data_IF_722964631154
#
_entry.id   IF_722964631154
#
_cell.length_a   1.000
_cell.length_b   1.000
_cell.length_c   1.000
_cell.angle_alpha   90.00
_cell.angle_beta   90.00
_cell.angle_gamma   90.00
#
_symmetry.space_group_name_H-M   'P 1'
#
loop_
_entity.id
_entity.type
_entity.pdbx_description
1 polymer ?
#
# COMPACT_ATOMS: atom_id res chain seq x y z
N UNK A 1 16.64 6.81 -24.06
CA UNK A 1 16.97 6.80 -22.34
C UNK A 1 16.44 5.77 -21.81
N UNK A 2 17.45 5.13 -20.98
CA UNK A 2 16.97 3.92 -20.18
C UNK A 2 16.19 4.54 -19.06
N UNK A 3 14.76 3.79 -19.57
CA UNK A 3 13.83 4.41 -18.03
C UNK A 3 13.99 3.70 -16.92
N UNK A 4 14.00 4.52 -15.71
CA UNK A 4 14.34 3.63 -14.37
C UNK A 4 13.19 3.63 -13.97
N UNK A 5 13.06 2.31 -13.72
CA UNK A 5 11.81 1.98 -12.76
C UNK A 5 12.44 1.91 -11.22
N UNK A 6 11.62 2.55 -10.76
CA UNK A 6 11.94 2.37 -8.68
C UNK A 6 10.43 1.64 -8.40
N UNK A 7 11.26 0.30 -7.28
CA UNK A 7 10.30 -0.39 -6.62
C UNK A 7 10.38 -0.21 -5.18
N UNK A 8 9.55 0.69 -4.69
CA UNK A 8 9.66 -0.05 -3.05
C UNK A 8 8.46 -0.67 -2.22
N UNK A 9 8.95 -2.29 -2.05
CA UNK A 9 8.60 -3.01 -1.64
C UNK A 9 8.25 -2.92 0.09
N UNK A 10 7.35 -2.71 0.27
CA UNK A 10 7.08 -2.99 2.10
C UNK A 10 6.36 -4.66 2.46
N UNK A 11 6.92 -4.79 2.61
CA UNK A 11 6.73 -6.82 3.43
C UNK A 11 6.37 -6.52 5.18
N UNK A 12 5.72 -6.22 5.71
CA UNK A 12 5.31 -6.07 7.11
C UNK A 12 5.67 -7.60 8.29
N UNK A 13 6.58 -7.79 8.93
CA UNK A 13 6.85 -8.63 9.47
C UNK A 13 8.29 -9.11 9.07
N UNK A 14 8.46 -8.87 7.58
CA UNK A 14 9.41 -9.64 7.37
C UNK A 14 11.06 -9.50 8.43
N UNK A 15 11.56 -10.08 8.69
CA UNK A 15 12.39 -9.91 9.79
C UNK A 15 14.05 -10.25 8.87
N UNK A 16 15.54 -9.84 9.33
CA UNK A 16 16.60 -10.05 8.58
C UNK A 16 16.70 -11.83 8.34
N UNK A 17 16.43 -12.34 9.31
CA UNK A 17 16.87 -13.61 9.07
C UNK A 17 15.99 -14.36 8.37
N UNK A 18 14.74 -13.74 7.97
CA UNK A 18 14.08 -14.71 7.29
C UNK A 18 14.75 -14.26 5.58
N UNK A 19 14.85 -13.88 5.13
CA UNK A 19 16.01 -13.28 3.92
C UNK A 19 16.98 -14.42 3.64
N UNK A 20 17.61 -14.98 4.52
CA UNK A 20 18.12 -16.19 4.14
C UNK A 20 17.47 -17.04 3.31
N UNK A 21 16.73 -17.49 3.74
CA UNK A 21 15.33 -18.53 3.58
C UNK A 21 14.79 -18.21 2.33
N UNK A 22 15.07 -16.98 1.49
CA UNK A 22 14.09 -16.53 0.48
C UNK A 22 15.37 -16.10 -0.55
N UNK A 23 15.21 -17.34 -1.50
CA UNK A 23 16.31 -17.60 -2.54
C UNK A 23 15.95 -15.91 -3.46
N UNK A 24 15.25 -15.42 -3.64
CA UNK A 24 15.14 -13.95 -4.95
C UNK A 24 15.36 -12.90 -4.49
N UNK A 25 14.98 -13.10 -2.75
CA UNK A 25 15.31 -11.92 -2.14
C UNK A 25 16.65 -11.86 -1.46
N UNK A 26 17.27 -13.21 -0.91
CA UNK A 26 18.80 -13.35 -0.96
C UNK A 26 19.90 -13.07 -1.85
N UNK A 27 19.21 -13.58 -3.20
CA UNK A 27 20.21 -12.79 -4.31
C UNK A 27 20.11 -11.13 -4.69
N UNK A 28 18.86 -10.70 -4.44
CA UNK A 28 18.54 -9.07 -4.50
C UNK A 28 20.27 -8.39 -3.36
N UNK A 29 19.39 -8.91 -1.92
CA UNK A 29 20.15 -8.62 -0.91
C UNK A 29 21.69 -8.79 -1.38
N UNK A 30 22.23 -9.59 -1.67
CA UNK A 30 23.81 -9.91 -2.27
C UNK A 30 24.86 -8.90 -3.65
N UNK A 31 23.28 -8.65 -4.48
CA UNK A 31 23.98 -7.14 -5.33
C UNK A 31 23.74 -5.88 -4.89
N UNK A 32 22.95 -5.83 -3.86
CA UNK A 32 22.66 -4.64 -3.29
C UNK A 32 23.17 -4.44 -1.92
N UNK A 33 22.67 -3.30 -1.32
CA UNK A 33 23.04 -2.63 0.27
C UNK A 33 21.94 -3.29 0.98
N UNK A 34 22.20 -3.66 1.92
CA UNK A 34 21.16 -3.73 3.21
C UNK A 34 21.49 -3.10 4.68
N UNK A 35 20.45 -2.70 5.16
CA UNK A 35 20.49 -1.62 6.01
C UNK A 35 19.39 -1.96 7.21
N UNK A 36 20.28 -1.81 8.40
CA UNK A 36 18.73 -2.14 9.69
C UNK A 36 17.89 -0.77 8.94
N UNK A 37 16.27 -1.58 9.44
CA UNK A 37 15.36 -0.18 9.53
C UNK A 37 15.08 -0.12 11.27
N UNK A 38 15.36 1.46 11.32
CA UNK A 38 14.29 2.12 12.98
C UNK A 38 13.32 2.53 12.85
N UNK A 39 11.83 1.60 12.65
CA UNK A 39 10.92 2.77 12.59
C UNK A 39 10.22 3.79 13.70
N UNK A 40 9.63 4.10 13.55
CA UNK A 40 8.98 5.05 14.51
C UNK A 40 8.46 4.49 15.58
N UNK A 41 8.05 5.14 16.99
CA UNK A 41 6.96 4.62 17.84
C UNK A 41 5.67 5.19 17.33
N UNK A 42 4.55 4.35 17.79
CA UNK A 42 4.17 2.81 17.66
C UNK A 42 4.82 2.45 15.76
N UNK A 43 5.23 1.45 16.20
CA UNK A 43 5.65 0.54 14.89
C UNK A 43 4.57 -0.47 14.34
N UNK A 44 3.18 -0.02 13.52
CA UNK A 44 2.48 -0.36 13.21
C UNK A 44 2.03 0.42 11.94
N UNK A 45 1.29 -0.48 10.87
CA UNK A 45 1.62 -0.61 9.60
C UNK A 45 0.71 1.06 8.75
N UNK A 46 0.10 1.90 9.34
CA UNK A 46 -0.18 3.39 8.72
C UNK A 46 1.18 4.29 8.86
N UNK A 47 1.18 4.42 10.02
CA UNK A 47 2.53 5.26 10.47
C UNK A 47 3.72 4.85 9.30
N UNK A 48 4.20 3.61 9.85
CA UNK A 48 5.29 3.22 9.07
C UNK A 48 5.17 3.77 7.39
N UNK A 49 4.08 3.46 7.05
CA UNK A 49 4.14 3.70 5.52
C UNK A 49 4.06 5.08 5.07
N UNK A 50 3.44 5.54 6.13
CA UNK A 50 3.22 7.16 5.95
C UNK A 50 4.57 7.93 5.75
N UNK A 51 5.62 7.21 6.68
CA UNK A 51 6.63 7.39 7.26
C UNK A 51 7.79 7.54 5.71
N UNK A 52 7.01 6.11 5.26
CA UNK A 52 8.12 5.86 3.96
C UNK A 52 7.77 6.67 2.77
N UNK A 53 6.76 6.70 2.38
CA UNK A 53 5.50 8.00 1.34
C UNK A 53 6.00 9.23 1.91
N UNK A 54 6.30 9.84 2.81
CA UNK A 54 6.14 11.59 2.49
C UNK A 54 7.31 11.35 3.17
N UNK A 55 8.79 10.90 3.47
CA UNK A 55 10.10 11.20 4.27
C UNK A 55 9.77 12.00 5.58
N UNK A 56 8.77 11.99 6.22
CA UNK A 56 8.00 12.60 7.43
C UNK A 56 7.72 11.54 8.54
N UNK A 57 7.74 12.39 9.57
CA UNK A 57 7.22 11.19 10.98
C UNK A 57 5.89 11.62 11.32
N UNK A 58 5.17 10.97 12.16
CA UNK A 58 3.77 11.22 12.50
C UNK A 58 3.50 12.48 13.24
N UNK A 59 4.31 13.56 13.82
CA UNK A 59 4.24 14.57 13.91
C UNK A 59 4.33 15.90 12.84
N UNK A 60 4.00 15.03 11.64
CA UNK A 60 4.39 16.28 10.57
C UNK A 60 3.48 15.67 9.29
N UNK A 61 3.23 14.13 9.22
CA UNK A 61 2.03 13.84 8.45
C UNK A 61 1.04 13.39 8.70
N UNK A 62 0.58 13.81 10.42
CA UNK A 62 -0.54 13.55 11.06
C UNK A 62 -0.87 11.56 11.16
N UNK A 63 -0.72 11.19 10.87
CA UNK A 63 -0.67 9.81 10.52
C UNK A 63 0.02 8.95 12.09
N UNK A 64 -0.85 8.77 13.49
CA UNK A 64 0.38 8.53 14.76
C UNK A 64 -0.57 6.48 14.92
N UNK A 65 -1.21 6.31 14.06
CA UNK A 65 -1.89 4.81 14.35
C UNK A 65 -2.36 4.26 13.22
N UNK A 66 -3.00 3.08 13.52
CA UNK A 66 -3.90 2.33 12.28
C UNK A 66 -5.58 2.94 12.06
N UNK A 67 -5.70 3.69 13.05
CA UNK A 67 -6.83 4.33 13.68
C UNK A 67 -7.11 5.41 13.92
N UNK A 68 -8.01 6.27 14.01
CA UNK A 68 -8.07 7.94 14.35
C UNK A 68 -9.40 8.23 15.33
N UNK A 69 -9.13 8.81 16.45
CA UNK A 69 -10.17 8.86 17.24
C UNK A 69 -10.53 10.72 16.74
N UNK A 70 -11.67 11.18 15.95
CA UNK A 70 -12.24 12.57 15.45
C UNK A 70 -13.44 12.97 16.70
N UNK A 71 -12.65 14.01 17.47
CA UNK A 71 -12.98 14.99 18.05
C UNK A 71 -14.16 15.74 17.79
N UNK A 72 -14.54 16.26 16.60
CA UNK A 72 -15.24 16.42 15.82
C UNK A 72 -16.58 15.64 15.82
N UNK A 73 -16.37 14.55 15.68
CA UNK A 73 -17.92 14.03 15.48
C UNK A 73 -18.04 12.72 16.86
N UNK A 74 -16.90 12.89 17.88
CA UNK A 74 -16.90 11.77 18.99
C UNK A 74 -17.02 10.58 18.82
N UNK A 75 -16.27 9.59 17.38
CA UNK A 75 -16.57 8.87 16.55
C UNK A 75 -14.63 8.18 16.75
N UNK A 76 -14.33 6.62 16.57
CA UNK A 76 -13.14 6.20 16.02
C UNK A 76 -13.24 5.54 14.86
N UNK A 77 -12.45 5.56 14.40
CA UNK A 77 -12.81 5.23 12.89
C UNK A 77 -10.96 4.14 12.41
N UNK A 78 -11.72 3.03 12.73
CA UNK A 78 -10.34 2.24 12.43
C UNK A 78 -9.93 1.73 10.99
N UNK A 79 -8.74 2.02 10.28
CA UNK A 79 -8.26 1.29 8.84
C UNK A 79 -9.30 2.18 7.45
N UNK A 80 -9.18 3.34 7.85
CA UNK A 80 -9.66 4.27 6.96
C UNK A 80 -8.81 4.01 5.74
N UNK A 81 -9.23 4.34 4.92
CA UNK A 81 -8.61 3.96 3.68
C UNK A 81 -8.39 5.02 2.85
N UNK A 82 -8.82 6.47 2.97
CA UNK A 82 -8.57 7.66 2.45
C UNK A 82 -7.14 8.27 2.85
N UNK A 83 -6.99 8.73 1.82
CA UNK A 83 -5.03 9.48 1.96
C UNK A 83 -5.42 11.12 2.58
N UNK A 84 -7.15 11.76 2.37
CA UNK A 84 -7.21 13.00 3.07
C UNK A 84 -6.54 13.14 4.70
N UNK A 85 -6.51 12.15 5.48
CA UNK A 85 -5.88 12.39 7.08
C UNK A 85 -4.44 12.79 6.82
N UNK A 86 -3.81 12.06 5.25
CA UNK A 86 -2.44 12.35 5.45
C UNK A 86 -1.90 13.97 5.57
N UNK A 87 -1.22 14.91 6.25
CA UNK A 87 -1.19 16.01 6.14
C UNK A 87 0.18 16.46 5.40
N UNK A 88 1.51 15.56 4.75
CA UNK A 88 2.18 15.93 4.14
C UNK A 88 2.24 15.46 2.85
N UNK A 89 2.94 16.19 1.75
CA UNK A 89 3.20 15.61 0.26
C UNK A 89 3.44 14.17 0.44
N UNK A 90 3.33 13.47 -0.43
CA UNK A 90 4.15 11.93 -0.81
C UNK A 90 4.64 12.07 -2.07
N UNK A 91 5.59 10.68 -1.96
CA UNK A 91 6.44 10.91 -3.09
C UNK A 91 5.94 10.91 -4.36
N UNK A 92 4.84 10.60 -4.83
CA UNK A 92 3.96 10.69 -5.76
C UNK A 92 3.34 12.36 -5.94
N UNK A 93 3.19 12.97 -4.93
CA UNK A 93 2.48 14.07 -5.08
C UNK A 93 4.15 14.86 -5.45
N UNK A 94 5.06 14.90 -4.84
CA UNK A 94 6.55 15.07 -4.88
C UNK A 94 7.17 15.23 -6.61
N UNK A 95 6.90 13.71 -6.92
CA UNK A 95 7.31 13.39 -8.26
C UNK A 95 6.39 14.11 -9.89
N UNK A 96 5.26 14.42 -9.39
CA UNK A 96 4.82 15.00 -10.36
C UNK A 96 4.69 16.42 -10.83
N UNK A 97 5.01 17.14 -9.23
CA UNK A 97 5.71 18.59 -9.34
C UNK A 97 7.11 18.47 -9.96
N UNK A 98 7.71 17.50 -9.49
CA UNK A 98 9.47 18.02 -9.75
C UNK A 98 10.05 17.40 -10.90
N UNK A 99 9.25 16.41 -11.74
CA UNK A 99 9.53 14.90 -12.70
C UNK A 99 8.33 15.17 -13.63
N UNK A 100 7.43 16.04 -14.08
CA UNK A 100 6.45 15.79 -14.75
C UNK A 100 7.08 15.07 -16.40
N UNK A 101 5.67 13.80 -16.32
CA UNK A 101 6.48 12.75 -17.27
C UNK A 101 6.65 11.46 -16.89
N UNK A 102 6.70 11.49 -15.09
CA UNK A 102 7.07 10.32 -14.62
C UNK A 102 5.85 9.98 -14.27
N UNK A 103 5.41 8.58 -14.69
CA UNK A 103 4.35 7.80 -13.65
C UNK A 103 4.86 6.98 -12.39
N UNK A 104 3.42 7.18 -11.70
CA UNK A 104 3.70 6.61 -9.92
C UNK A 104 2.19 5.75 -10.19
N UNK A 105 2.73 4.41 -9.33
CA UNK A 105 1.94 3.82 -8.70
C UNK A 105 1.92 3.64 -7.36
N UNK A 106 0.77 3.16 -6.61
CA UNK A 106 0.25 3.06 -4.92
C UNK A 106 -0.64 1.62 -5.18
N UNK A 107 0.37 0.66 -4.68
CA UNK A 107 -0.46 -0.42 -5.01
C UNK A 107 -0.70 -1.29 -3.49
N UNK A 108 -1.51 -1.60 -3.29
CA UNK A 108 -2.10 -2.36 -1.46
C UNK A 108 -1.17 -1.25 -0.32
N UNK A 109 -1.24 -0.10 -0.68
CA UNK A 109 -0.27 0.95 0.47
C UNK A 109 -1.86 1.31 1.35
N UNK A 110 -1.92 1.43 2.56
CA UNK A 110 -2.83 1.69 3.25
C UNK A 110 -3.05 3.12 3.28
N UNK A 111 -3.86 3.92 3.33
CA UNK A 111 -4.06 5.12 3.06
C UNK A 111 -3.95 5.70 1.97
N UNK A 112 -4.24 5.24 0.80
CA UNK A 112 -4.28 5.26 -0.74
C UNK A 112 -5.19 5.46 -1.40
N UNK A 113 -6.36 5.44 -0.67
CA UNK A 113 -7.87 5.52 -1.62
C UNK A 113 -7.54 7.36 -2.25
N UNK A 114 -7.88 7.68 -3.27
CA UNK A 114 -7.57 9.10 -3.38
C UNK A 114 -6.18 9.54 -3.42
N UNK A 115 -5.54 9.09 -3.13
CA UNK A 115 -3.88 10.07 -3.27
C UNK A 115 -3.70 10.02 -4.95
N UNK A 116 -2.68 10.70 -5.09
CA UNK A 116 -1.54 11.62 -6.04
C UNK A 116 -1.30 10.86 -7.07
N UNK A 117 -1.44 9.59 -6.87
CA UNK A 117 -0.12 8.96 -7.85
C UNK A 117 -1.24 8.33 -9.13
N UNK A 118 -0.46 8.07 -10.59
CA UNK A 118 -1.36 8.41 -11.14
C UNK A 118 -2.32 6.59 -11.46
N UNK A 119 -1.81 5.21 -10.75
CA UNK A 119 -2.15 4.22 -10.95
C UNK A 119 -2.60 4.40 -9.37
N UNK A 120 -3.37 3.85 -8.90
CA UNK A 120 -4.07 3.12 -7.25
C UNK A 120 -4.70 1.61 -7.23
N UNK A 121 -4.43 0.84 -6.29
CA UNK A 121 -4.93 -0.39 -6.51
C UNK A 121 -4.68 -0.40 -4.79
N UNK A 122 -6.07 -0.19 -3.73
CA UNK A 122 -6.15 -0.84 -2.48
C UNK A 122 -7.49 -1.24 -2.43
N UNK A 123 -7.16 -1.80 -1.32
CA UNK A 123 -8.87 -2.90 -0.77
C UNK A 123 -9.67 -1.90 -0.47
N UNK A 124 -10.82 -1.89 -1.00
CA UNK A 124 -11.68 -0.67 -0.52
C UNK A 124 -13.28 -1.53 -0.35
N UNK A 125 -13.40 -2.40 0.22
CA UNK A 125 -14.60 -3.32 0.66
C UNK A 125 -15.82 -2.70 0.79
N UNK A 126 -17.12 -2.81 -0.02
CA UNK A 126 -18.36 -2.32 0.47
C UNK A 126 -19.02 -3.13 1.57
N UNK A 127 -19.39 -2.35 3.04
CA UNK A 127 -20.20 -2.87 4.46
C UNK A 127 -21.60 -2.80 3.70
N UNK A 128 -22.23 -3.81 3.94
CA UNK A 128 -23.56 -3.67 3.03
C UNK A 128 -24.85 -3.71 4.71
N UNK A 129 -26.01 -3.07 4.44
CA UNK A 129 -26.98 -2.48 5.36
C UNK A 129 -27.31 -4.05 6.22
N UNK A 130 -26.90 -5.19 5.80
CA UNK A 130 -27.54 -6.33 6.35
C UNK A 130 -25.80 -7.03 6.71
N UNK A 131 -24.67 -6.36 7.08
CA UNK A 131 -23.49 -6.61 7.88
C UNK A 131 -22.78 -8.06 6.91
N UNK A 132 -23.13 -8.18 5.86
CA UNK A 132 -21.80 -8.86 4.78
C UNK A 132 -21.05 -7.48 3.89
N UNK A 133 -20.17 -8.02 3.36
CA UNK A 133 -19.21 -7.42 2.61
C UNK A 133 -19.44 -8.04 1.47
N UNK A 134 -19.17 -6.53 0.75
CA UNK A 134 -18.79 -7.03 -0.58
C UNK A 134 -17.33 -6.85 -1.08
N UNK A 135 -16.56 -7.39 -2.04
CA UNK A 135 -15.02 -7.65 -2.36
C UNK A 135 -14.81 -6.79 -3.30
N UNK A 136 -14.42 -5.49 -2.92
CA UNK A 136 -13.98 -4.42 -3.62
C UNK A 136 -12.46 -3.87 -3.49
N UNK A 137 -12.31 -3.44 -4.46
CA UNK A 137 -10.68 -2.54 -4.41
C UNK A 137 -10.95 -1.59 -5.16
N UNK A 138 -10.78 -0.25 -3.95
CA UNK A 138 -10.74 0.91 -4.96
C UNK A 138 -9.53 0.82 -6.31
N UNK A 139 -9.86 1.51 -7.33
CA UNK A 139 -8.84 1.60 -8.18
C UNK A 139 -8.79 3.26 -8.91
N UNK A 140 -7.76 3.51 -9.53
CA UNK A 140 -7.28 4.57 -10.19
C UNK A 140 -6.26 4.06 -11.55
N UNK A 141 -6.80 4.50 -12.59
CA UNK A 141 -8.45 4.57 -13.12
C UNK A 141 -9.95 3.03 -12.81
N UNK A 142 -10.47 3.92 -12.36
CA UNK A 142 -11.77 2.97 -12.18
C UNK A 142 -12.07 1.93 -12.85
N UNK A 143 -11.87 1.69 -13.97
CA UNK A 143 -11.79 0.69 -15.28
C UNK A 143 -10.85 -0.55 -14.77
N UNK A 144 -9.81 -0.33 -13.83
CA UNK A 144 -8.51 -1.20 -14.09
C UNK A 144 -9.38 -2.27 -12.78
N UNK A 145 -10.09 -2.17 -12.22
CA UNK A 145 -10.68 -3.37 -11.32
C UNK A 145 -11.10 -3.94 -11.65
N UNK A 146 -11.82 -3.77 -12.95
CA UNK A 146 -12.77 -4.29 -13.95
C UNK A 146 -11.56 -5.81 -14.47
N UNK A 147 -10.38 -4.86 -14.52
CA UNK A 147 -9.35 -6.00 -15.91
C UNK A 147 -8.99 -6.85 -14.81
N UNK A 148 -8.54 -6.23 -13.24
CA UNK A 148 -7.73 -7.31 -12.55
C UNK A 148 -8.37 -7.94 -11.86
N UNK A 149 -10.35 -7.96 -11.61
CA UNK A 149 -10.92 -8.91 -11.40
C UNK A 149 -11.25 -9.88 -12.09
N UNK A 150 -11.09 -9.73 -13.64
CA UNK A 150 -11.68 -10.62 -14.64
C UNK A 150 -10.07 -11.66 -15.22
N UNK A 151 -9.26 -10.72 -14.88
CA UNK A 151 -7.98 -11.64 -14.96
C UNK A 151 -7.51 -12.27 -13.50
N UNK A 152 -7.67 -12.17 -12.26
CA UNK A 152 -7.15 -12.86 -11.41
C UNK A 152 -8.41 -13.31 -10.08
N UNK A 153 -9.70 -12.91 -10.84
CA UNK A 153 -10.80 -12.73 -9.31
C UNK A 153 -11.06 -11.89 -8.53
N UNK A 154 -11.96 -11.32 -7.71
CA UNK A 154 -11.72 -10.70 -6.98
C UNK A 154 -10.35 -10.86 -5.71
N UNK A 155 -10.10 -9.57 -5.30
CA UNK A 155 -9.11 -9.84 -3.88
C UNK A 155 -9.40 -11.00 -3.10
N UNK A 156 -8.91 -11.69 -2.59
CA UNK A 156 -9.41 -12.49 -1.27
C UNK A 156 -8.94 -11.76 -0.19
N UNK A 157 -9.83 -10.73 0.35
CA UNK A 157 -10.15 -9.70 1.58
C UNK A 157 -9.89 -10.56 2.89
N UNK A 158 -10.53 -11.94 2.77
CA UNK A 158 -10.66 -12.50 4.45
C UNK A 158 -9.40 -13.40 4.10
N UNK A 159 -8.12 -13.65 3.07
CA UNK A 159 -7.16 -14.32 3.40
C UNK A 159 -5.71 -13.19 3.81
N UNK A 160 -6.44 -11.70 3.64
CA UNK A 160 -5.36 -10.13 3.76
C UNK A 160 -5.17 -10.51 5.25
N UNK A 161 -6.12 -10.25 6.01
CA UNK A 161 -5.54 -10.07 7.25
C UNK A 161 -6.74 -11.17 8.15
N UNK A 162 -6.46 -11.21 10.05
CA UNK A 162 -7.27 -11.91 10.40
C UNK A 162 -6.92 -13.38 10.64
N UNK A 163 -7.82 -14.42 11.07
CA UNK A 163 -7.52 -15.61 11.87
C UNK A 163 -7.01 -16.52 10.36
N UNK A 164 -7.79 -15.98 9.13
CA UNK A 164 -7.52 -16.82 7.75
C UNK A 164 -6.49 -16.40 6.94
N UNK A 165 -5.87 -15.49 7.66
CA UNK A 165 -4.76 -14.70 6.61
C UNK A 165 -3.51 -15.96 6.09
N UNK A 166 -3.41 -16.10 4.87
CA UNK A 166 -2.54 -16.75 3.87
C UNK A 166 -1.80 -16.22 2.65
N UNK A 167 -1.08 -17.53 2.22
CA UNK A 167 -0.28 -16.82 1.01
C UNK A 167 -1.38 -16.11 -0.07
N UNK A 168 -2.75 -16.72 0.04
CA UNK A 168 -3.73 -16.41 -1.73
C UNK A 168 -3.87 -14.81 -1.84
N UNK A 169 -3.36 -13.85 -0.83
CA UNK A 169 -3.35 -12.54 -0.93
C UNK A 169 -2.31 -11.98 -1.30
N UNK A 170 -1.14 -12.37 -0.76
CA UNK A 170 -0.05 -11.81 -1.37
C UNK A 170 0.24 -12.35 -2.92
N UNK A 171 0.02 -13.39 -3.15
CA UNK A 171 0.32 -14.14 -4.45
C UNK A 171 -0.77 -12.87 -5.44
N UNK A 172 -1.84 -12.99 -5.30
CA UNK A 172 -2.71 -12.33 -5.75
C UNK A 172 -2.33 -10.75 -6.03
N UNK A 173 -1.90 -9.84 -4.62
CA UNK A 173 -0.65 -8.39 -4.94
C UNK A 173 -0.02 -8.90 -5.71
N UNK A 174 1.01 -9.46 -5.51
CA UNK A 174 2.15 -9.96 -6.87
C UNK A 174 1.91 -9.78 -8.20
N UNK A 175 0.84 -10.53 -8.50
CA UNK A 175 0.66 -10.95 -9.63
C UNK A 175 0.02 -9.89 -10.04
N UNK A 176 -1.30 -9.00 -9.98
CA UNK A 176 -2.10 -8.08 -10.26
C UNK A 176 -0.81 -6.81 -10.28
N UNK A 177 -0.27 -6.60 -9.51
CA UNK A 177 1.23 -5.29 -9.20
C UNK A 177 1.83 -5.42 -10.52
N UNK A 178 2.60 -6.85 -10.95
CA UNK A 178 3.66 -7.01 -11.88
C UNK A 178 2.77 -6.73 -13.36
N UNK A 179 1.19 -7.57 -13.25
CA UNK A 179 0.72 -7.55 -14.69
C UNK A 179 0.32 -5.80 -14.79
N UNK A 180 -0.41 -4.93 -13.72
CA UNK A 180 -0.26 -3.50 -14.25
C UNK A 180 1.36 -2.68 -14.91
N UNK A 181 2.27 -3.24 -14.08
CA UNK A 181 3.62 -2.81 -14.44
C UNK A 181 4.11 -3.14 -16.15
N UNK A 182 3.08 -4.24 -16.82
CA UNK A 182 3.10 -4.75 -17.89
C UNK A 182 2.46 -3.78 -19.07
N UNK A 183 1.54 -3.54 -18.79
CA UNK A 183 0.42 -2.84 -19.09
C UNK A 183 0.28 -1.77 -19.20
N UNK A 184 0.59 -0.66 -18.39
CA UNK A 184 0.48 0.47 -18.00
C UNK A 184 2.13 0.91 -18.30
#
# INVERSE_FOLDING_TARGET
>A
MNETIVVLLSIPGLRRQDVARMPRLAALARGGDQAALAPSFPAVTCPVQMNMTTGKLPREHGVVANGFYWRDRGEVEMWTAWNDVVQAPQIWDVLARERPGTTSAAWFGLLSKGCGADYVCTPAPIHNPDGSESLWCYTKPPELYGELRDTFDHFPLHHFWGPLANIASSEWIAASAVHAARTM
#
